data_IF_028350707201
#
_entry.id   IF_028350707201
#
_cell.length_a   1.000
_cell.length_b   1.000
_cell.length_c   1.000
_cell.angle_alpha   90.00
_cell.angle_beta   90.00
_cell.angle_gamma   90.00
#
_symmetry.space_group_name_H-M   'P 1'
#
loop_
_entity.id
_entity.type
_entity.pdbx_description
1 polymer ?
#
# COMPACT_ATOMS: atom_id res chain seq x y z
N UNK A 1 45.23 -30.65 33.33
CA UNK A 1 44.74 -30.87 32.62
C UNK A 1 44.34 -29.52 31.96
N UNK A 2 44.93 -29.47 30.07
CA UNK A 2 44.43 -28.39 29.73
C UNK A 2 43.30 -29.09 28.97
N UNK A 3 42.46 -27.45 28.66
CA UNK A 3 40.92 -27.31 28.52
C UNK A 3 41.53 -28.08 26.85
N UNK A 4 41.18 -28.85 25.75
CA UNK A 4 40.98 -28.87 24.66
C UNK A 4 39.64 -27.89 23.80
N UNK A 5 40.70 -27.13 23.18
CA UNK A 5 39.25 -26.25 22.39
C UNK A 5 39.06 -27.51 21.07
N UNK A 6 37.74 -27.47 20.91
CA UNK A 6 37.33 -27.71 19.89
C UNK A 6 37.80 -27.41 18.19
N UNK A 7 38.35 -27.94 17.94
CA UNK A 7 38.80 -27.65 16.52
C UNK A 7 37.47 -27.04 15.75
N UNK A 8 37.60 -26.19 15.16
CA UNK A 8 36.35 -25.96 13.62
C UNK A 8 36.15 -27.19 12.89
N UNK A 9 34.65 -27.00 12.41
CA UNK A 9 34.57 -28.48 11.18
C UNK A 9 34.52 -27.89 10.32
N UNK A 10 35.23 -28.80 9.13
CA UNK A 10 35.57 -28.53 7.62
C UNK A 10 34.28 -27.12 7.12
N UNK A 11 33.21 -27.17 7.42
CA UNK A 11 32.00 -26.43 7.30
C UNK A 11 31.90 -25.01 7.71
N UNK A 12 32.82 -24.81 8.59
CA UNK A 12 33.01 -23.87 9.54
C UNK A 12 34.13 -22.52 8.95
N UNK A 13 35.09 -23.45 8.12
CA UNK A 13 36.25 -22.81 7.73
C UNK A 13 35.97 -22.20 6.81
N UNK A 14 34.73 -22.61 5.90
CA UNK A 14 34.49 -21.57 4.34
C UNK A 14 33.49 -20.27 4.97
N UNK A 15 33.02 -20.02 6.01
CA UNK A 15 32.15 -19.56 6.17
C UNK A 15 32.36 -17.99 6.14
N UNK A 16 31.56 -16.68 5.98
CA UNK A 16 32.43 -15.78 6.05
C UNK A 16 31.97 -15.47 7.38
N UNK A 17 32.81 -13.92 7.38
CA UNK A 17 32.77 -13.68 8.76
C UNK A 17 31.35 -13.01 9.57
N UNK A 18 30.51 -12.77 7.96
CA UNK A 18 28.82 -12.14 8.28
C UNK A 18 28.02 -13.43 8.53
N UNK A 19 27.96 -14.85 8.07
CA UNK A 19 27.96 -16.19 7.99
C UNK A 19 27.68 -16.23 9.62
N UNK A 20 29.32 -16.33 9.90
CA UNK A 20 29.17 -17.04 11.37
C UNK A 20 28.42 -15.95 11.91
N UNK A 21 28.58 -14.93 12.05
CA UNK A 21 27.70 -13.73 13.08
C UNK A 21 26.35 -13.95 13.23
N UNK A 22 25.37 -14.28 12.14
CA UNK A 22 24.61 -14.40 11.71
C UNK A 22 24.02 -15.79 12.56
N UNK A 23 24.36 -17.10 12.01
CA UNK A 23 24.21 -18.17 12.55
C UNK A 23 24.39 -18.11 14.25
N UNK A 24 25.61 -16.97 14.96
CA UNK A 24 25.02 -17.23 16.41
C UNK A 24 24.36 -16.11 16.78
N UNK A 25 23.81 -15.64 16.02
CA UNK A 25 22.58 -14.60 16.31
C UNK A 25 21.23 -15.71 16.27
N UNK A 26 21.38 -16.42 15.32
CA UNK A 26 20.02 -17.22 15.33
C UNK A 26 20.31 -18.07 16.57
N UNK A 27 21.07 -18.80 17.07
CA UNK A 27 21.03 -19.44 18.45
C UNK A 27 20.52 -18.47 19.37
N UNK A 28 20.75 -17.62 19.27
CA UNK A 28 20.73 -16.34 20.84
C UNK A 28 19.28 -16.43 20.74
N UNK A 29 18.35 -15.98 19.64
CA UNK A 29 17.61 -15.29 19.42
C UNK A 29 16.10 -16.75 19.61
N UNK A 30 17.17 -17.95 19.16
CA UNK A 30 16.17 -19.25 19.78
C UNK A 30 15.60 -19.21 21.16
N UNK A 31 16.50 -18.61 21.75
CA UNK A 31 15.72 -18.56 23.41
C UNK A 31 15.01 -17.22 23.69
N UNK A 32 14.93 -16.33 23.18
CA UNK A 32 13.80 -15.32 23.04
C UNK A 32 12.58 -15.87 23.19
N UNK A 33 12.01 -14.95 24.81
CA UNK A 33 10.94 -15.26 24.95
C UNK A 33 9.52 -14.05 24.54
N UNK A 34 10.48 -12.80 24.32
CA UNK A 34 9.59 -11.88 23.98
C UNK A 34 10.29 -10.73 22.94
N UNK A 35 9.23 -10.21 22.04
CA UNK A 35 9.70 -9.23 20.90
C UNK A 35 10.93 -8.48 21.91
N UNK A 36 11.20 -7.36 22.58
CA UNK A 36 12.28 -6.65 23.63
C UNK A 36 13.74 -7.90 23.51
N UNK A 37 13.52 -8.91 23.21
CA UNK A 37 14.65 -9.90 23.37
C UNK A 37 15.44 -9.77 22.35
N UNK A 38 14.59 -8.86 21.50
CA UNK A 38 15.43 -9.25 19.71
C UNK A 38 15.90 -7.98 19.84
N UNK A 39 15.43 -6.70 20.61
CA UNK A 39 15.89 -5.13 20.51
C UNK A 39 17.32 -4.77 20.28
N UNK A 40 17.98 -5.38 20.81
CA UNK A 40 19.56 -5.38 21.05
C UNK A 40 20.16 -6.00 19.56
N UNK A 41 19.88 -6.53 18.95
CA UNK A 41 20.23 -7.00 17.76
C UNK A 41 19.61 -6.62 16.95
N UNK A 42 18.34 -5.88 16.75
CA UNK A 42 17.73 -4.95 15.52
C UNK A 42 18.01 -3.80 15.72
N UNK A 43 18.82 -3.20 16.75
CA UNK A 43 19.09 -1.87 16.70
C UNK A 43 20.45 -1.77 16.55
N UNK A 44 21.26 -2.92 16.34
CA UNK A 44 22.65 -2.88 16.45
C UNK A 44 23.14 -2.49 14.85
N UNK A 45 24.42 -1.90 14.72
CA UNK A 45 25.20 -1.27 13.11
C UNK A 45 25.45 -2.28 12.69
N UNK A 46 25.98 -3.66 13.46
CA UNK A 46 26.42 -4.58 12.60
C UNK A 46 26.25 -5.36 11.67
N UNK A 47 24.36 -4.90 11.69
CA UNK A 47 23.19 -5.84 10.88
C UNK A 47 22.96 -4.94 9.95
N UNK A 48 22.76 -4.98 8.74
CA UNK A 48 22.06 -4.77 7.54
C UNK A 48 20.62 -4.41 8.08
N UNK A 49 20.20 -3.82 7.14
CA UNK A 49 18.02 -3.96 7.53
C UNK A 49 17.90 -5.19 7.16
N UNK A 50 18.04 -6.45 6.25
CA UNK A 50 17.61 -7.21 5.80
C UNK A 50 18.59 -8.41 6.28
N UNK A 51 19.52 -8.25 6.84
CA UNK A 51 20.16 -9.11 8.23
C UNK A 51 18.87 -8.65 9.46
N UNK A 52 18.10 -7.85 9.73
CA UNK A 52 17.74 -7.74 10.85
C UNK A 52 16.50 -8.35 10.32
N UNK A 53 15.67 -7.98 9.02
CA UNK A 53 14.26 -8.73 8.74
C UNK A 53 14.62 -10.31 8.84
N UNK A 54 15.71 -10.85 8.60
CA UNK A 54 15.95 -12.49 8.54
C UNK A 54 15.71 -12.71 9.69
N UNK A 55 16.14 -11.99 10.91
CA UNK A 55 16.21 -11.97 12.79
C UNK A 55 14.78 -11.75 12.75
N UNK A 56 14.15 -11.04 12.67
CA UNK A 56 12.83 -11.33 12.67
C UNK A 56 11.82 -12.82 12.32
N UNK A 57 12.05 -13.27 11.05
CA UNK A 57 11.39 -13.85 10.27
C UNK A 57 11.66 -15.39 10.82
N UNK A 58 12.94 -15.56 11.32
CA UNK A 58 13.54 -16.71 12.18
C UNK A 58 13.54 -17.06 13.63
N UNK A 59 12.79 -15.77 14.34
CA UNK A 59 12.58 -15.50 15.98
C UNK A 59 11.75 -16.76 16.07
N UNK A 60 11.37 -17.69 16.79
CA UNK A 60 10.70 -18.08 17.63
C UNK A 60 9.18 -18.37 17.85
N UNK A 61 8.30 -18.90 16.75
CA UNK A 61 6.51 -18.10 16.60
C UNK A 61 5.87 -17.51 18.51
N UNK A 62 6.91 -17.68 19.33
CA UNK A 62 5.85 -17.61 20.76
C UNK A 62 6.27 -16.12 20.72
N UNK A 63 7.29 -15.61 20.66
CA UNK A 63 7.46 -14.24 20.94
C UNK A 63 6.06 -13.46 20.06
N UNK A 64 5.77 -13.88 18.93
CA UNK A 64 4.37 -13.11 18.09
C UNK A 64 3.18 -13.51 18.52
N UNK A 65 2.86 -14.33 20.17
CA UNK A 65 1.60 -14.40 21.05
C UNK A 65 1.00 -13.13 20.70
N UNK A 66 -0.04 -13.37 20.90
CA UNK A 66 -1.27 -12.02 21.44
C UNK A 66 -0.86 -11.42 22.70
N UNK A 67 -0.38 -11.81 23.33
CA UNK A 67 -0.05 -10.77 24.42
C UNK A 67 0.97 -10.58 24.53
N UNK A 68 1.76 -10.53 23.89
CA UNK A 68 3.23 -9.97 23.21
C UNK A 68 2.75 -8.59 22.78
N UNK A 69 1.58 -8.10 22.67
CA UNK A 69 1.03 -6.86 21.99
C UNK A 69 1.67 -5.28 22.65
N UNK A 70 1.84 -5.17 23.99
CA UNK A 70 2.69 -4.64 24.34
C UNK A 70 4.16 -4.04 24.19
N UNK A 71 4.67 -5.07 24.18
CA UNK A 71 5.93 -5.56 24.33
C UNK A 71 6.35 -5.12 22.67
N UNK A 72 5.50 -5.37 21.87
CA UNK A 72 5.67 -4.79 20.32
C UNK A 72 5.83 -4.00 19.75
N UNK A 73 4.61 -2.67 20.61
CA UNK A 73 4.46 -1.74 20.72
C UNK A 73 5.21 -0.71 20.82
N UNK A 74 6.80 -1.66 22.23
CA UNK A 74 7.84 -0.79 22.56
C UNK A 74 8.45 -0.83 21.44
N UNK A 75 8.62 -1.94 21.32
CA UNK A 75 9.85 -2.43 19.98
C UNK A 75 9.72 -1.84 19.14
N UNK A 76 8.15 -1.58 18.28
CA UNK A 76 8.30 -0.77 17.21
C UNK A 76 8.88 1.08 17.28
N UNK A 77 7.86 1.57 18.78
CA UNK A 77 8.65 2.99 19.28
C UNK A 77 10.08 2.76 19.07
N UNK A 78 10.59 2.09 19.60
CA UNK A 78 12.26 2.18 19.55
C UNK A 78 13.01 2.08 18.18
N UNK A 79 12.15 1.34 17.44
CA UNK A 79 12.19 0.90 15.95
C UNK A 79 12.19 1.89 15.28
N UNK A 80 11.13 3.21 15.19
CA UNK A 80 10.79 3.96 14.72
C UNK A 80 11.85 5.19 15.03
N UNK A 81 12.28 5.33 15.90
CA UNK A 81 12.96 6.54 16.48
C UNK A 81 14.43 6.09 16.24
N UNK A 82 15.18 4.83 16.02
CA UNK A 82 16.17 4.71 15.31
C UNK A 82 16.31 4.72 13.77
N UNK A 83 14.99 5.42 13.43
CA UNK A 83 15.03 5.30 11.81
C UNK A 83 14.16 4.04 11.14
N UNK A 84 14.01 3.38 11.81
CA UNK A 84 14.48 1.93 11.16
C UNK A 84 12.66 1.41 11.12
N UNK A 85 11.85 2.26 11.05
CA UNK A 85 10.33 2.25 10.51
C UNK A 85 10.12 0.64 9.68
N UNK A 86 10.57 0.86 8.22
CA UNK A 86 10.54 -0.35 7.88
C UNK A 86 10.82 -1.62 8.35
N UNK A 87 11.28 -2.06 9.53
CA UNK A 87 11.38 -3.10 10.32
C UNK A 87 10.64 -3.41 11.17
N UNK A 88 9.53 -2.46 11.82
CA UNK A 88 9.03 -2.03 12.76
C UNK A 88 7.28 -2.80 11.45
N UNK A 89 7.46 -1.98 10.86
CA UNK A 89 6.09 -2.72 9.83
C UNK A 89 6.58 -4.48 9.57
N UNK A 90 7.94 -4.97 9.30
CA UNK A 90 8.48 -6.70 9.44
C UNK A 90 7.93 -6.81 10.67
N UNK A 91 7.96 -6.58 11.87
CA UNK A 91 7.41 -6.93 12.87
C UNK A 91 6.18 -7.15 13.08
N UNK A 92 5.27 -6.41 12.37
CA UNK A 92 3.69 -6.75 12.11
C UNK A 92 3.30 -7.66 11.50
N UNK A 93 4.31 -7.78 10.55
CA UNK A 93 4.02 -8.32 9.21
C UNK A 93 4.32 -10.36 9.57
N UNK A 94 5.31 -10.11 10.85
CA UNK A 94 5.43 -11.48 11.17
C UNK A 94 4.15 -12.18 12.59
N UNK A 95 4.35 -10.94 13.15
CA UNK A 95 2.39 -10.79 14.25
C UNK A 95 1.23 -11.17 13.12
N UNK A 96 1.49 -11.18 12.36
CA UNK A 96 0.04 -11.23 11.46
C UNK A 96 -0.09 -12.50 10.73
N UNK A 97 1.21 -13.02 10.40
CA UNK A 97 1.10 -14.42 10.34
C UNK A 97 1.49 -15.88 11.29
N UNK A 98 1.56 -15.16 12.23
CA UNK A 98 2.02 -15.83 13.53
C UNK A 98 0.92 -15.64 14.74
N UNK A 99 0.13 -14.44 15.07
CA UNK A 99 -0.82 -14.40 15.42
C UNK A 99 -2.08 -15.87 14.89
N UNK A 100 -3.00 -16.06 15.75
CA UNK A 100 -4.03 -16.95 14.96
C UNK A 100 -5.32 -16.07 14.32
N UNK A 101 -4.81 -15.87 13.29
CA UNK A 101 -5.74 -14.99 12.01
C UNK A 101 -7.63 -15.13 12.32
N UNK A 102 -8.03 -13.87 12.57
CA UNK A 102 -9.27 -14.74 11.90
C UNK A 102 -9.72 -15.59 11.20
N UNK A 103 -10.57 -16.44 11.42
CA UNK A 103 -11.26 -17.41 10.46
C UNK A 103 -11.74 -16.36 9.07
N UNK A 104 -12.38 -15.30 9.14
CA UNK A 104 -12.78 -14.54 7.66
C UNK A 104 -12.17 -12.97 7.72
N UNK A 105 -10.50 -13.38 7.39
CA UNK A 105 -9.90 -12.11 7.02
C UNK A 105 -10.06 -11.46 5.38
N UNK A 106 -10.39 -11.96 4.67
CA UNK A 106 -10.33 -12.00 2.89
C UNK A 106 -11.53 -10.81 2.81
N UNK A 107 -12.62 -10.54 3.32
CA UNK A 107 -13.25 -9.52 3.00
C UNK A 107 -13.08 -8.14 3.21
N UNK A 108 -12.72 -7.79 4.74
CA UNK A 108 -12.32 -6.63 5.36
C UNK A 108 -11.04 -5.72 4.59
N UNK A 109 -9.88 -6.48 4.06
CA UNK A 109 -8.84 -6.57 3.58
C UNK A 109 -8.95 -6.33 2.22
N UNK A 110 -9.57 -6.81 1.50
CA UNK A 110 -10.10 -6.88 0.29
C UNK A 110 -10.78 -5.10 -0.01
N UNK A 111 -12.25 -4.98 1.03
CA UNK A 111 -12.79 -3.93 1.01
C UNK A 111 -12.13 -2.75 1.43
N UNK A 112 -11.03 -2.72 2.02
CA UNK A 112 -9.90 -1.93 1.86
C UNK A 112 -9.31 -1.45 1.14
N UNK A 113 -8.81 -2.40 -0.08
CA UNK A 113 -7.84 -2.17 -0.92
C UNK A 113 -8.65 -1.67 -2.23
N UNK A 114 -10.35 -2.12 -2.39
CA UNK A 114 -11.55 -1.56 -3.00
C UNK A 114 -11.43 -0.17 -3.09
N UNK A 115 -11.54 0.14 -1.68
CA UNK A 115 -12.00 1.53 -0.95
C UNK A 115 -10.52 2.49 -1.60
N UNK A 116 -9.77 1.94 -1.62
CA UNK A 116 -8.45 2.97 -2.11
C UNK A 116 -8.34 3.00 -3.87
N UNK A 117 -8.83 1.41 -4.38
CA UNK A 117 -9.03 2.08 -5.42
C UNK A 117 -10.30 2.68 -6.14
N UNK A 118 -10.89 2.93 -5.27
CA UNK A 118 -12.19 3.74 -5.91
C UNK A 118 -12.02 5.72 -5.46
N UNK A 119 -11.71 5.54 -4.48
CA UNK A 119 -11.27 6.92 -4.10
C UNK A 119 -10.27 7.47 -5.07
N UNK A 120 -9.32 6.57 -5.59
CA UNK A 120 -8.06 7.34 -6.51
C UNK A 120 -8.84 6.99 -8.01
N UNK A 121 -9.76 6.27 -8.29
CA UNK A 121 -10.70 6.57 -9.50
C UNK A 121 -11.61 7.29 -9.28
N UNK A 122 -12.20 7.82 -8.43
CA UNK A 122 -13.19 9.08 -8.24
C UNK A 122 -12.24 10.68 -8.56
N UNK A 123 -10.76 10.17 -7.77
CA UNK A 123 -10.05 12.01 -7.72
C UNK A 123 -9.32 11.88 -9.14
N UNK A 124 -9.32 11.01 -9.74
CA UNK A 124 -8.66 10.85 -11.35
C UNK A 124 -9.94 11.19 -12.53
N UNK A 125 -10.55 11.39 -12.19
CA UNK A 125 -12.20 11.19 -13.25
C UNK A 125 -12.62 12.29 -12.72
N UNK A 126 -12.72 13.15 -11.47
CA UNK A 126 -12.67 14.84 -11.63
C UNK A 126 -11.80 15.44 -12.25
N UNK A 127 -10.21 14.75 -11.87
CA UNK A 127 -9.19 15.68 -12.70
C UNK A 127 -9.89 15.68 -13.88
N UNK A 128 -10.03 14.26 -14.70
CA UNK A 128 -9.98 14.19 -16.56
C UNK A 128 -11.43 15.43 -16.85
N UNK A 129 -12.46 15.17 -15.83
CA UNK A 129 -13.77 16.21 -16.35
C UNK A 129 -13.26 17.45 -16.23
N UNK A 130 -12.40 17.89 -15.51
CA UNK A 130 -12.07 19.34 -15.00
C UNK A 130 -11.35 19.77 -16.09
N UNK A 131 -10.19 19.13 -16.74
CA UNK A 131 -9.33 19.07 -17.94
C UNK A 131 -10.64 19.70 -18.96
N UNK A 132 -11.42 18.33 -19.49
CA UNK A 132 -12.12 18.52 -20.40
C UNK A 132 -13.33 20.02 -19.86
N UNK A 133 -13.89 20.39 -19.05
CA UNK A 133 -14.24 21.76 -18.57
C UNK A 133 -13.09 22.87 -19.37
N UNK A 134 -12.42 22.83 -18.74
CA UNK A 134 -11.26 24.28 -19.05
C UNK A 134 -11.28 24.30 -20.37
N UNK A 135 -10.90 23.10 -21.19
CA UNK A 135 -10.59 23.03 -22.67
C UNK A 135 -12.06 22.98 -23.42
N UNK A 136 -13.36 22.81 -22.69
CA UNK A 136 -14.39 23.40 -23.41
C UNK A 136 -14.97 24.51 -23.44
N UNK A 137 -14.48 25.74 -22.36
CA UNK A 137 -14.76 26.96 -21.86
C UNK A 137 -13.59 27.41 -22.92
N UNK A 138 -12.07 27.39 -22.89
CA UNK A 138 -11.74 27.97 -23.75
C UNK A 138 -12.15 28.08 -25.12
N UNK A 139 -12.01 26.97 -25.37
CA UNK A 139 -12.95 26.75 -26.70
C UNK A 139 -14.09 27.90 -27.23
N UNK A 140 -15.31 28.24 -26.18
CA UNK A 140 -16.07 28.81 -26.13
C UNK A 140 -15.73 30.48 -26.72
N UNK A 141 -14.63 30.87 -26.61
CA UNK A 141 -14.28 32.33 -26.63
C UNK A 141 -14.20 32.33 -28.29
N UNK A 142 -14.50 31.87 -29.23
CA UNK A 142 -14.75 31.75 -30.94
C UNK A 142 -15.96 31.79 -30.77
N UNK A 143 -17.18 32.41 -32.10
CA UNK A 143 -18.18 32.81 -32.61
C UNK A 143 -19.06 31.13 -32.47
N UNK A 144 -19.47 30.57 -31.81
CA UNK A 144 -19.99 29.28 -32.21
C UNK A 144 -20.97 29.40 -32.98
N UNK A 145 -21.44 28.38 -33.92
CA UNK A 145 -22.74 28.22 -34.49
C UNK A 145 -23.81 28.46 -33.82
N UNK A 146 -25.34 28.60 -34.00
CA UNK A 146 -26.17 27.60 -32.98
C UNK A 146 -26.40 26.71 -32.36
N UNK A 147 -26.17 25.30 -33.34
CA UNK A 147 -26.17 24.38 -33.14
C UNK A 147 -24.81 23.82 -32.08
N UNK A 148 -23.65 24.98 -32.09
CA UNK A 148 -22.66 24.07 -31.86
C UNK A 148 -22.81 24.69 -30.12
N UNK A 149 -23.32 25.87 -29.82
CA UNK A 149 -23.49 26.16 -29.00
C UNK A 149 -24.89 26.00 -27.96
N UNK A 150 -25.51 24.69 -28.49
CA UNK A 150 -26.40 23.94 -27.88
C UNK A 150 -25.71 22.97 -27.29
N UNK A 151 -24.91 22.29 -28.29
CA UNK A 151 -23.57 20.99 -27.95
C UNK A 151 -23.13 20.96 -26.76
N UNK A 152 -22.41 22.84 -26.95
CA UNK A 152 -21.93 23.22 -25.90
C UNK A 152 -22.11 23.08 -24.61
N UNK A 153 -23.37 24.03 -24.71
CA UNK A 153 -24.49 24.06 -23.13
C UNK A 153 -24.79 22.58 -22.83
N UNK A 154 -24.86 21.91 -23.51
CA UNK A 154 -25.54 20.51 -22.76
C UNK A 154 -24.31 19.13 -22.44
N UNK A 155 -22.92 19.92 -22.85
CA UNK A 155 -21.95 19.18 -22.48
C UNK A 155 -21.59 19.95 -21.29
N UNK A 156 -21.62 21.22 -20.79
CA UNK A 156 -21.01 21.68 -20.09
C UNK A 156 -22.09 21.17 -19.03
N UNK A 157 -23.08 21.22 -18.91
CA UNK A 157 -23.82 20.55 -17.93
C UNK A 157 -23.99 19.35 -17.86
N UNK A 158 -23.73 18.35 -18.13
CA UNK A 158 -23.59 17.08 -18.27
C UNK A 158 -22.17 16.82 -17.52
N UNK A 159 -20.98 17.94 -18.03
CA UNK A 159 -19.71 17.38 -16.73
C UNK A 159 -19.89 18.10 -15.35
N UNK A 160 -21.00 19.17 -15.35
CA UNK A 160 -21.37 19.91 -13.63
C UNK A 160 -22.09 18.57 -13.42
N UNK A 161 -22.78 18.12 -13.54
CA UNK A 161 -23.80 17.30 -13.09
C UNK A 161 -22.61 15.92 -12.34
N UNK A 162 -21.83 14.90 -13.41
CA UNK A 162 -20.65 14.12 -13.24
C UNK A 162 -20.03 14.58 -12.08
N UNK A 163 -19.66 16.12 -11.74
CA UNK A 163 -18.72 16.47 -10.55
C UNK A 163 -19.43 16.30 -9.55
N UNK A 164 -21.15 16.83 -9.32
CA UNK A 164 -21.36 16.70 -8.49
C UNK A 164 -22.00 15.20 -8.02
N UNK A 165 -21.93 14.47 -9.01
CA UNK A 165 -22.12 12.76 -8.33
C UNK A 165 -21.09 12.44 -7.95
N UNK A 166 -19.75 12.61 -8.09
CA UNK A 166 -18.39 12.21 -7.92
C UNK A 166 -18.24 12.51 -7.09
N UNK A 167 -18.56 14.36 -6.13
CA UNK A 167 -18.46 14.69 -5.13
C UNK A 167 -19.27 13.82 -4.57
N UNK A 168 -20.37 13.50 -4.36
CA UNK A 168 -21.30 12.21 -3.36
C UNK A 168 -20.51 11.17 -3.23
N UNK A 169 -20.41 10.45 -4.26
CA UNK A 169 -19.47 9.15 -4.17
C UNK A 169 -18.02 9.19 -3.60
N UNK A 170 -17.50 10.10 -3.47
CA UNK A 170 -16.25 10.80 -2.71
C UNK A 170 -16.72 10.49 -1.20
N UNK A 171 -17.48 11.84 -1.01
CA UNK A 171 -17.95 11.53 0.65
C UNK A 171 -18.71 10.65 1.33
N UNK A 172 -19.68 9.59 0.69
CA UNK A 172 -20.20 8.08 0.66
C UNK A 172 -18.56 6.68 1.23
N UNK A 173 -17.69 6.99 0.19
CA UNK A 173 -16.23 6.49 -0.03
C UNK A 173 -16.20 6.90 1.83
N UNK A 174 -15.13 8.29 1.78
CA UNK A 174 -14.47 8.13 2.80
C UNK A 174 -15.06 7.79 4.54
N UNK A 175 -16.90 7.80 4.45
CA UNK A 175 -17.28 7.49 5.37
C UNK A 175 -17.49 6.11 5.58
N UNK A 176 -17.32 5.35 4.35
CA UNK A 176 -17.34 3.69 4.03
C UNK A 176 -15.57 3.34 4.47
N UNK A 177 -14.82 4.22 4.27
CA UNK A 177 -13.31 3.70 5.12
C UNK A 177 -13.37 4.60 6.22
N UNK A 178 -13.92 4.84 7.01
CA UNK A 178 -14.07 5.17 8.30
C UNK A 178 -14.44 4.14 8.45
N UNK A 179 -15.73 3.83 8.36
CA UNK A 179 -16.15 2.50 8.96
C UNK A 179 -15.55 1.31 8.82
N UNK A 180 -14.61 1.17 7.68
CA UNK A 180 -13.63 -0.34 7.09
C UNK A 180 -13.09 -0.14 8.11
N UNK A 181 -12.03 0.99 8.47
CA UNK A 181 -10.84 1.18 8.90
C UNK A 181 -10.79 0.87 10.77
N UNK A 182 -12.22 1.26 11.16
CA UNK A 182 -12.86 0.89 12.45
C UNK A 182 -13.04 -0.56 12.88
N UNK A 183 -13.40 -1.17 12.12
CA UNK A 183 -13.95 -2.95 11.89
C UNK A 183 -12.66 -3.51 11.89
N UNK A 184 -11.88 -3.24 11.08
CA UNK A 184 -9.80 -3.88 11.13
C UNK A 184 -10.48 -4.71 13.24
N UNK A 185 -10.12 -6.11 12.70
CA UNK A 185 -9.81 -6.49 13.98
C UNK A 185 -8.92 -7.27 14.27
N UNK A 186 -7.78 -7.42 13.05
CA UNK A 186 -6.30 -7.98 13.38
C UNK A 186 -5.74 -6.33 14.04
N UNK A 187 -5.36 -6.70 15.00
CA UNK A 187 -4.39 -5.31 15.96
C UNK A 187 -2.91 -5.37 15.23
N UNK A 188 -2.23 -6.42 14.76
CA UNK A 188 -0.96 -6.39 14.12
C UNK A 188 -1.48 -5.84 12.14
N UNK A 189 -2.45 -6.13 11.68
CA UNK A 189 -2.81 -5.37 10.51
C UNK A 189 -3.31 -3.76 10.61
N UNK A 190 -4.10 -3.51 12.06
CA UNK A 190 -4.74 -2.27 11.95
C UNK A 190 -3.09 -1.23 12.13
N UNK A 191 -2.14 -1.81 13.05
CA UNK A 191 -0.69 -1.29 13.73
C UNK A 191 -0.05 -1.07 12.20
N UNK A 192 -0.16 -1.90 11.94
CA UNK A 192 1.15 -2.03 10.15
C UNK A 192 0.35 -1.21 8.63
N UNK A 193 -0.91 -1.02 9.01
CA UNK A 193 -1.52 0.06 7.95
C UNK A 193 -1.38 1.48 8.28
N UNK A 194 -1.59 1.93 9.79
CA UNK A 194 -1.35 2.87 10.20
C UNK A 194 -0.33 3.48 10.00
N UNK A 195 0.40 2.82 10.56
CA UNK A 195 1.91 2.94 10.41
C UNK A 195 2.64 3.59 9.04
N UNK A 196 1.98 2.58 7.90
CA UNK A 196 2.19 2.85 6.58
C UNK A 196 1.39 3.91 5.97
N UNK A 197 0.22 4.19 6.59
CA UNK A 197 -0.72 5.60 6.16
C UNK A 197 -0.13 6.93 6.22
N UNK A 198 1.61 6.68 7.46
CA UNK A 198 1.80 7.86 8.48
C UNK A 198 2.71 8.69 7.28
N UNK A 199 3.39 7.39 6.37
CA UNK A 199 4.20 7.95 5.44
C UNK A 199 3.60 8.73 4.24
N UNK A 200 4.02 9.46 4.02
CA UNK A 200 3.01 10.24 2.67
C UNK A 200 3.36 9.93 1.63
N UNK A 201 4.19 8.81 1.11
CA UNK A 201 4.45 8.66 -0.01
C UNK A 201 4.05 6.83 0.07
N UNK A 202 3.39 6.33 0.92
CA UNK A 202 2.95 4.87 1.06
C UNK A 202 2.83 4.41 -0.19
N UNK A 203 2.24 5.65 -1.11
CA UNK A 203 1.35 4.57 -2.04
C UNK A 203 2.75 3.98 -3.65
N UNK A 204 3.88 4.97 -3.28
CA UNK A 204 5.27 4.37 -4.19
C UNK A 204 6.06 3.29 -3.82
N UNK A 205 5.21 2.90 -3.10
CA UNK A 205 5.80 1.16 -2.44
C UNK A 205 6.44 0.28 -3.23
N UNK A 206 7.50 -0.07 -4.09
CA UNK A 206 7.71 -0.88 -4.63
C UNK A 206 6.53 -2.12 -5.38
N UNK A 207 5.54 -2.95 -4.32
CA UNK A 207 5.18 -3.49 -4.74
C UNK A 207 3.90 -3.13 -5.53
N UNK A 208 3.37 -1.57 -5.05
CA UNK A 208 2.38 -0.96 -5.93
C UNK A 208 2.88 -0.06 -6.51
N UNK A 209 3.81 0.06 -7.43
CA UNK A 209 4.76 0.55 -8.43
C UNK A 209 5.10 -0.37 -9.92
N UNK A 210 4.96 -1.86 -9.23
CA UNK A 210 5.35 -3.24 -9.55
C UNK A 210 3.96 -3.21 -10.22
N UNK A 211 3.14 -2.94 -9.51
CA UNK A 211 1.38 -3.75 -9.88
C UNK A 211 0.99 -2.23 -10.96
N UNK A 212 1.30 -1.09 -10.61
CA UNK A 212 1.27 -0.38 -11.89
C UNK A 212 2.06 -0.35 -13.12
N UNK A 213 2.57 -0.95 -12.63
CA UNK A 213 3.44 -1.26 -14.30
C UNK A 213 3.00 -2.75 -14.98
N UNK A 214 3.03 -3.01 -14.37
CA UNK A 214 2.21 -4.73 -14.77
C UNK A 214 0.95 -4.46 -15.60
N UNK A 215 0.03 -3.54 -14.88
CA UNK A 215 -1.19 -3.24 -15.61
C UNK A 215 -1.24 -1.98 -16.78
N UNK A 216 -0.01 -2.17 -17.42
CA UNK A 216 0.29 -0.32 -18.37
C UNK A 216 0.21 0.65 -17.67
N UNK A 217 0.30 1.00 -16.62
CA UNK A 217 0.12 2.18 -15.63
C UNK A 217 1.16 3.17 -16.30
N UNK A 218 1.12 4.15 -15.33
CA UNK A 218 1.61 5.74 -15.41
C UNK A 218 3.37 5.43 -14.97
N UNK A 219 3.65 4.17 -14.01
CA UNK A 219 4.44 4.21 -13.47
C UNK A 219 6.00 3.60 -14.45
N UNK A 220 5.06 2.62 -15.73
CA UNK A 220 6.12 2.22 -16.95
C UNK A 220 6.53 3.65 -17.44
N UNK A 221 6.18 4.82 -17.49
CA UNK A 221 6.20 5.83 -18.28
C UNK A 221 6.81 7.08 -17.93
N UNK A 222 7.56 7.73 -18.38
CA UNK A 222 8.01 9.43 -18.34
C UNK A 222 6.88 10.24 -17.80
N UNK A 223 5.64 10.09 -17.86
CA UNK A 223 4.85 11.25 -17.38
C UNK A 223 4.91 11.63 -16.17
N UNK A 224 5.00 10.41 -15.22
CA UNK A 224 5.16 10.91 -13.93
C UNK A 224 3.79 11.32 -12.90
N UNK A 225 2.63 10.93 -13.56
CA UNK A 225 1.62 11.29 -13.22
C UNK A 225 1.08 10.41 -12.01
N UNK A 226 2.18 9.59 -11.32
CA UNK A 226 1.39 8.93 -10.30
C UNK A 226 2.33 9.17 -8.94
N UNK A 227 3.26 10.27 -9.44
CA UNK A 227 4.29 10.97 -7.96
C UNK A 227 3.80 12.44 -7.92
N UNK A 228 2.83 13.09 -8.18
CA UNK A 228 2.26 14.18 -8.47
C UNK A 228 1.17 14.39 -7.84
N UNK A 229 0.81 15.07 -7.09
CA UNK A 229 -1.09 15.27 -6.17
C UNK A 229 -1.52 16.03 -7.40
N UNK A 230 -2.80 15.45 -7.43
CA UNK A 230 -3.76 15.85 -8.37
C UNK A 230 -4.71 16.79 -7.83
N UNK A 231 -4.15 17.69 -7.69
CA UNK A 231 -4.96 18.75 -6.66
C UNK A 231 -6.46 19.58 -7.66
N UNK A 232 -7.11 18.64 -7.34
CA UNK A 232 -9.15 19.27 -7.99
C UNK A 232 -9.70 20.56 -7.09
N UNK A 233 -10.09 21.26 -7.12
CA UNK A 233 -10.87 22.46 -6.57
C UNK A 233 -12.03 21.46 -5.84
N UNK A 234 -12.10 21.53 -4.53
CA UNK A 234 -13.24 20.95 -3.80
C UNK A 234 -12.30 19.41 -3.29
N UNK A 235 -11.32 18.80 -3.21
CA UNK A 235 -10.38 18.05 -2.97
C UNK A 235 -9.60 18.58 -1.97
N UNK A 236 -9.58 19.95 -1.10
CA UNK A 236 -8.86 19.94 -0.97
C UNK A 236 -8.05 19.42 0.97
N UNK A 237 -8.39 18.44 0.48
CA UNK A 237 -7.96 17.52 1.56
C UNK A 237 -6.16 17.16 1.20
N UNK A 238 -5.65 17.05 0.16
CA UNK A 238 -4.27 17.28 -0.37
C UNK A 238 -3.86 15.78 -0.15
N UNK A 239 -4.29 14.67 0.25
CA UNK A 239 -3.58 13.45 0.96
C UNK A 239 -4.50 12.39 -0.03
N UNK A 240 -5.29 12.54 -0.11
CA UNK A 240 -6.12 11.47 -1.35
C UNK A 240 -6.26 11.37 -2.74
N UNK A 241 -5.46 12.62 -2.99
CA UNK A 241 -5.29 13.01 -4.37
C UNK A 241 -3.85 12.26 -5.09
N UNK A 242 -3.04 11.73 -4.05
CA UNK A 242 -1.73 11.06 -5.16
C UNK A 242 -2.26 9.52 -4.98
N UNK A 243 -1.46 8.86 -5.91
CA UNK A 243 -1.63 7.40 -6.35
C UNK A 243 -1.14 6.93 -7.33
N UNK A 244 -1.51 5.94 -7.47
CA UNK A 244 -1.49 4.63 -9.31
C UNK A 244 -2.38 5.14 -9.90
N UNK A 245 -2.06 5.34 -11.32
CA UNK A 245 -3.40 5.20 -12.19
C UNK A 245 -4.56 3.75 -12.25
N UNK A 246 -6.03 4.20 -12.03
CA UNK A 246 -6.68 3.69 -12.25
C UNK A 246 -7.19 3.77 -13.89
N UNK A 247 -8.57 3.01 -14.33
CA UNK A 247 -8.82 3.26 -15.77
C UNK A 247 -9.36 4.88 -15.81
N UNK A 248 -9.91 5.25 -14.91
CA UNK A 248 -10.17 6.75 -14.55
C UNK A 248 -8.95 8.02 -15.25
N UNK A 249 -7.80 7.38 -15.14
CA UNK A 249 -6.34 9.03 -15.45
C UNK A 249 -6.92 8.95 -16.94
N UNK A 250 -6.90 10.15 -17.13
CA UNK A 250 -6.18 11.25 -17.94
C UNK A 250 -5.41 10.95 -19.04
N UNK A 251 -4.26 10.47 -18.51
CA UNK A 251 -2.92 9.85 -18.77
C UNK A 251 -3.06 8.94 -19.87
N UNK A 252 -3.18 7.26 -18.92
CA UNK A 252 -3.27 6.44 -19.68
C UNK A 252 -4.78 6.40 -20.77
N UNK A 253 -5.70 7.17 -20.40
CA UNK A 253 -6.88 7.28 -21.79
C UNK A 253 -5.87 7.86 -22.92
N UNK A 254 -5.26 8.56 -22.72
CA UNK A 254 -4.55 9.42 -24.15
C UNK A 254 -3.28 8.16 -24.43
N UNK A 255 -2.57 7.82 -23.49
CA UNK A 255 -1.70 6.72 -24.31
C UNK A 255 -2.32 5.79 -25.10
N UNK A 256 -3.61 5.28 -24.72
CA UNK A 256 -4.23 4.21 -24.97
C UNK A 256 -5.15 4.43 -26.75
N UNK A 257 -5.55 6.02 -26.36
CA UNK A 257 -6.00 6.22 -27.80
C UNK A 257 -7.57 6.01 -27.62
N UNK A 258 -7.68 6.48 -25.98
CA UNK A 258 -9.33 5.96 -25.11
C UNK A 258 -9.22 7.91 -25.02
N UNK A 259 -10.46 8.12 -25.62
CA UNK A 259 -11.16 9.69 -25.75
C UNK A 259 -12.18 9.91 -24.52
N UNK A 260 -12.61 9.13 -24.09
CA UNK A 260 -13.17 8.91 -22.68
C UNK A 260 -13.70 7.38 -22.64
N UNK A 261 -13.89 6.71 -20.85
CA UNK A 261 -14.87 5.80 -20.38
C UNK A 261 -15.80 6.10 -20.47
N UNK A 262 -17.09 5.90 -21.62
CA UNK A 262 -18.14 5.89 -20.77
C UNK A 262 -18.24 4.94 -20.18
N UNK A 263 -18.46 5.37 -18.80
CA UNK A 263 -18.91 4.42 -17.36
C UNK A 263 -19.46 5.59 -16.82
N UNK A 264 -20.62 4.56 -17.19
CA UNK A 264 -21.83 6.12 -15.97
C UNK A 264 -21.60 5.72 -14.33
N UNK A 265 -21.86 6.72 -13.67
CA UNK A 265 -21.20 6.85 -12.42
C UNK A 265 -21.89 6.10 -11.49
N UNK A 266 -22.86 5.08 -12.02
CA UNK A 266 -23.64 3.89 -11.28
C UNK A 266 -23.09 2.66 -11.98
N UNK A 267 -22.04 2.67 -12.87
CA UNK A 267 -21.07 1.63 -13.53
C UNK A 267 -20.25 0.69 -12.53
N UNK A 268 -20.43 -0.41 -12.02
CA UNK A 268 -19.28 -0.87 -12.22
C UNK A 268 -17.61 -0.31 -12.57
N UNK A 269 -16.51 -0.13 -11.54
CA UNK A 269 -15.28 0.37 -12.16
C UNK A 269 -14.46 -0.76 -12.38
N UNK A 270 -14.20 -0.72 -13.40
CA UNK A 270 -13.16 -1.76 -14.50
C UNK A 270 -12.20 -2.40 -13.51
N UNK A 271 -11.32 -1.58 -13.01
CA UNK A 271 -10.43 -1.54 -11.89
C UNK A 271 -10.53 -2.77 -10.83
N UNK A 272 -12.37 -2.31 -10.30
CA UNK A 272 -12.48 -3.03 -9.11
C UNK A 272 -12.67 -4.42 -9.25
N UNK A 273 -14.09 -4.44 -10.68
CA UNK A 273 -14.20 -6.30 -11.26
C UNK A 273 -12.45 -7.09 -11.85
N UNK A 274 -11.59 -5.83 -12.15
CA UNK A 274 -10.67 -6.75 -12.66
C UNK A 274 -9.75 -6.75 -11.16
N UNK A 275 -9.92 -6.50 -9.95
CA UNK A 275 -9.19 -6.61 -8.59
C UNK A 275 -9.43 -8.40 -8.32
N UNK A 276 -8.26 -8.79 -8.56
CA UNK A 276 -7.77 -10.42 -8.00
C UNK A 276 -6.91 -10.33 -6.76
N UNK A 277 -8.21 -10.40 -5.62
CA UNK A 277 -7.37 -10.30 -4.70
C UNK A 277 -7.74 -11.90 -3.54
N UNK A 278 -7.13 -12.52 -3.24
CA UNK A 278 -7.40 -13.57 -2.45
C UNK A 278 -6.15 -13.59 -1.14
N UNK A 279 -7.08 -13.87 -0.22
CA UNK A 279 -6.28 -14.08 1.35
C UNK A 279 -6.50 -15.40 1.57
N UNK A 280 -5.15 -16.07 1.61
CA UNK A 280 -4.57 -17.33 1.99
C UNK A 280 -3.04 -17.00 2.39
N UNK A 281 -2.23 -18.11 3.08
CA UNK A 281 -1.45 -18.13 3.96
C UNK A 281 0.04 -17.71 3.06
N UNK A 282 0.97 -17.39 3.36
CA UNK A 282 1.96 -16.91 2.33
C UNK A 282 2.57 -17.96 1.42
N UNK A 283 2.62 -18.80 1.51
CA UNK A 283 2.82 -20.24 0.55
C UNK A 283 1.77 -20.70 -0.56
N UNK A 284 0.50 -20.09 -0.14
CA UNK A 284 -0.87 -20.62 -0.64
C UNK A 284 -1.29 -19.20 -1.92
N UNK A 285 -0.86 -17.91 -1.18
CA UNK A 285 -1.06 -16.50 -1.87
C UNK A 285 -0.44 -16.79 -3.19
N UNK A 286 -1.45 -15.96 -4.17
CA UNK A 286 -0.89 -15.49 -4.96
C UNK A 286 0.17 -14.08 -5.15
N UNK A 287 0.84 -14.44 -6.15
CA UNK A 287 1.99 -13.34 -6.28
C UNK A 287 1.25 -12.02 -6.55
N UNK A 288 0.29 -11.83 -6.70
CA UNK A 288 -0.24 -10.65 -6.33
C UNK A 288 -0.83 -10.14 -5.65
N UNK A 289 -1.92 -11.35 -5.31
CA UNK A 289 -2.58 -10.60 -3.72
C UNK A 289 -1.50 -10.37 -2.29
N UNK A 290 -0.15 -11.16 -2.82
CA UNK A 290 0.69 -10.87 -1.98
C UNK A 290 1.49 -9.70 -2.55
N UNK A 291 1.88 -9.14 -3.25
CA UNK A 291 1.77 -7.49 -3.85
C UNK A 291 0.88 -6.57 -3.11
N UNK A 292 -0.42 -6.52 -3.21
CA UNK A 292 -1.41 -5.43 -2.64
C UNK A 292 -0.94 -5.95 -1.25
N UNK A 293 -1.09 -7.15 -0.96
CA UNK A 293 -1.05 -7.34 0.71
C UNK A 293 0.36 -6.19 1.35
N UNK A 294 1.15 -6.42 0.82
CA UNK A 294 2.54 -5.74 0.93
C UNK A 294 2.02 -4.61 0.99
N UNK A 295 2.06 -3.73 -0.46
CA UNK A 295 1.57 -2.68 -0.88
C UNK A 295 0.91 -1.89 0.16
N UNK A 296 -0.30 -2.37 0.53
CA UNK A 296 -1.54 -1.80 1.18
C UNK A 296 -1.06 -1.44 2.80
N UNK A 297 -0.54 -1.99 3.36
CA UNK A 297 -0.51 -2.66 4.61
C UNK A 297 1.00 -2.60 5.09
N UNK A 298 1.65 -3.22 4.39
CA UNK A 298 2.88 -4.04 5.14
C UNK A 298 4.33 -3.11 4.66
N UNK A 299 4.38 -2.65 3.46
CA UNK A 299 6.01 -2.28 2.69
C UNK A 299 6.81 -2.52 3.33
N UNK A 300 6.75 -4.15 2.93
CA UNK A 300 8.10 -5.02 3.03
C UNK A 300 8.58 -5.10 2.11
#
# INVERSE_FOLDING_TARGET
MQASEKLPTYEESTKSPKEILMDRLKKKIEKAQKPEDLLTHLLSTDLNVEDKATLLRQAPKRIYACYHRRSAEYVEAQLREAGYGGLALYLYWCFFWYEAQPTVPESWIKELIELDIEERWVAQRKVCIQEKLQTLQASSERPLSFEDGAKHASQLESYEEQLKDLNKRHWALSRKKWNNRTSITSWSFSRAYDIQRSYPQWYLSFDLISDCVGRGGCCGRSCGCCKNSRTVGGLDDGINTRGHCTTACGCCLKAHGIEDLDVGINEEIPDLRELCFEYRSPPLMSSHSRQLLRGYAFNI
#
